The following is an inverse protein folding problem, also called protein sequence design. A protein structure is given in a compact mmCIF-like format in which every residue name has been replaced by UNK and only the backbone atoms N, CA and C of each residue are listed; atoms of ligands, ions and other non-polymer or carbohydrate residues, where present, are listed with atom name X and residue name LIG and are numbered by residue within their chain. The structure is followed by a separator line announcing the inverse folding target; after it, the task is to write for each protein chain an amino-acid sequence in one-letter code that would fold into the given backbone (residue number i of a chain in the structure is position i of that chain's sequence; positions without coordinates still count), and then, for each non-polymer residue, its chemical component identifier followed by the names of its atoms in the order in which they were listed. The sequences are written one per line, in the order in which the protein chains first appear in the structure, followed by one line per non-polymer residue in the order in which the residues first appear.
data_IF_680345356053
#
_entry.id   IF_680345356053
#
_cell.length_a   1.000
_cell.length_b   1.000
_cell.length_c   1.000
_cell.angle_alpha   90.00
_cell.angle_beta   90.00
_cell.angle_gamma   90.00
#
_symmetry.space_group_name_H-M   'P 1'
#
loop_
_entity.id
_entity.type
_entity.pdbx_description
1 polymer ?
#
# COMPACT_ATOMS: atom_id res chain seq x y z
N UNK A 1 18.98 -2.11 0.72
CA UNK A 1 18.33 -3.18 1.11
C UNK A 1 16.86 -3.50 1.16
N UNK A 2 15.80 -4.77 0.67
CA UNK A 2 14.74 -4.61 0.85
C UNK A 2 14.63 -4.80 2.51
N UNK A 3 13.54 -3.76 3.35
CA UNK A 3 13.23 -4.01 4.53
C UNK A 3 11.64 -4.64 4.09
N UNK A 4 12.25 -5.99 4.71
CA UNK A 4 11.43 -7.89 5.02
C UNK A 4 10.86 -7.24 6.45
N UNK A 5 9.54 -7.05 6.43
CA UNK A 5 8.13 -7.66 7.86
C UNK A 5 7.96 -8.54 7.50
N UNK A 6 8.42 -9.31 8.73
CA UNK A 6 8.50 -11.30 9.07
C UNK A 6 7.31 -10.87 10.70
N UNK A 7 5.93 -10.97 10.43
CA UNK A 7 5.27 -11.01 11.33
C UNK A 7 4.25 -12.39 11.80
N UNK A 8 4.34 -13.42 10.76
CA UNK A 8 4.08 -14.57 11.11
C UNK A 8 4.00 -15.46 9.75
N UNK A 9 2.96 -16.35 9.98
CA UNK A 9 3.00 -17.98 9.16
C UNK A 9 2.29 -17.45 7.32
N UNK A 10 2.91 -17.33 6.29
CA UNK A 10 2.77 -16.98 5.23
C UNK A 10 1.21 -18.03 4.74
N UNK A 11 0.26 -17.45 4.18
CA UNK A 11 -0.61 -18.21 3.65
C UNK A 11 -0.90 -18.42 2.24
N UNK A 12 -0.48 -18.82 1.10
CA UNK A 12 -0.98 -18.90 -0.67
C UNK A 12 -2.44 -18.21 -0.59
N UNK A 13 -2.39 -17.61 -1.26
CA UNK A 13 -3.32 -17.04 -2.02
C UNK A 13 -3.90 -15.43 -0.82
N UNK A 14 -3.82 -15.38 -0.12
CA UNK A 14 -3.45 -13.92 0.30
C UNK A 14 -3.13 -12.76 -0.68
N UNK A 15 -3.73 -11.85 -0.91
CA UNK A 15 -3.28 -10.46 -1.27
C UNK A 15 -3.60 -9.13 -0.71
N UNK A 16 -4.91 -9.61 0.95
CA UNK A 16 -4.78 -7.94 1.87
C UNK A 16 -3.27 -7.66 1.96
N UNK A 17 -2.84 -6.54 1.74
CA UNK A 17 -1.76 -5.53 2.16
C UNK A 17 -2.10 -5.23 3.49
N UNK A 18 -3.20 -4.90 4.30
CA UNK A 18 -3.34 -5.08 5.91
C UNK A 18 -3.04 -6.09 6.39
N UNK A 19 -3.31 -7.57 6.03
CA UNK A 19 -2.98 -8.79 6.94
C UNK A 19 -1.55 -9.17 6.43
N UNK A 20 -1.10 -8.49 5.58
CA UNK A 20 0.33 -9.14 4.94
C UNK A 20 1.21 -7.78 5.91
N UNK A 21 0.96 -7.02 5.97
CA UNK A 21 1.50 -6.07 7.01
C UNK A 21 2.16 -5.81 8.66
N UNK A 22 0.54 -6.60 9.22
CA UNK A 22 0.61 -7.16 10.47
C UNK A 22 0.42 -8.86 10.72
N UNK A 23 0.21 -9.09 10.02
CA UNK A 23 0.78 -11.43 10.25
C UNK A 23 1.52 -12.36 9.47
N UNK A 24 1.84 -11.32 8.26
CA UNK A 24 2.65 -12.23 7.26
C UNK A 24 4.28 -11.91 7.09
N UNK A 25 4.22 -12.14 5.89
CA UNK A 25 5.43 -11.66 5.06
C UNK A 25 5.58 -10.63 4.11
N UNK A 26 5.79 -9.46 4.35
CA UNK A 26 5.78 -8.27 3.23
C UNK A 26 7.54 -7.61 2.99
N UNK A 27 7.16 -7.47 1.84
CA UNK A 27 8.31 -6.83 1.13
C UNK A 27 8.03 -5.31 0.76
N UNK A 28 9.35 -4.32 1.66
CA UNK A 28 8.31 -3.12 1.25
C UNK A 28 8.66 -2.89 -0.14
N UNK A 29 7.70 -2.28 -0.89
CA UNK A 29 7.52 -1.84 -2.13
C UNK A 29 6.41 -0.28 -2.43
N UNK A 30 6.61 -0.13 -1.04
CA UNK A 30 5.75 1.26 -0.79
C UNK A 30 6.00 2.46 -1.87
N UNK A 31 7.53 2.59 -2.20
CA UNK A 31 7.33 3.76 -3.23
C UNK A 31 7.39 3.53 -4.14
N UNK A 32 6.26 2.66 -4.48
CA UNK A 32 5.05 2.50 -6.00
C UNK A 32 4.04 3.18 -5.59
N UNK A 33 4.18 3.70 -4.71
CA UNK A 33 2.03 4.25 -4.49
C UNK A 33 3.12 6.10 -5.07
N UNK A 34 4.49 6.49 -4.17
CA UNK A 34 4.77 7.43 -5.09
C UNK A 34 4.84 7.75 -6.55
N UNK A 35 5.42 6.35 -7.02
CA UNK A 35 5.91 6.24 -8.24
C UNK A 35 4.48 6.40 -9.01
N UNK A 36 3.55 5.43 -8.55
CA UNK A 36 2.09 5.21 -9.63
C UNK A 36 1.70 7.00 -9.63
N UNK A 37 1.50 7.94 -8.20
CA UNK A 37 1.01 9.15 -7.95
C UNK A 37 1.15 9.90 -8.96
N UNK A 38 2.71 10.37 -8.40
CA UNK A 38 3.53 11.10 -9.55
C UNK A 38 3.93 10.90 -10.81
N UNK A 39 3.90 9.85 -11.24
CA UNK A 39 4.67 9.68 -12.62
C UNK A 39 3.02 8.54 -13.40
N UNK A 40 2.15 8.54 -13.16
CA UNK A 40 0.95 8.03 -13.79
C UNK A 40 1.02 9.10 -14.81
N UNK A 41 0.64 8.01 -15.70
CA UNK A 41 -0.36 8.70 -17.35
C UNK A 41 -1.38 8.33 -16.78
N UNK A 42 -2.05 8.97 -17.94
CA UNK A 42 -3.66 8.70 -17.88
C UNK A 42 -4.35 7.12 -17.88
N UNK A 43 -3.91 6.08 -18.01
CA UNK A 43 -4.06 4.82 -17.92
C UNK A 43 -2.68 3.91 -17.53
N UNK A 44 -2.24 3.50 -16.43
CA UNK A 44 -1.28 2.47 -15.91
C UNK A 44 -2.02 0.75 -16.30
N UNK A 45 -1.10 0.33 -17.27
CA UNK A 45 -1.37 -0.63 -17.12
C UNK A 45 0.26 -1.85 -16.44
N UNK A 46 -0.42 -2.33 -15.30
CA UNK A 46 1.05 -3.21 -14.83
C UNK A 46 1.18 -4.83 -15.35
N UNK A 47 1.80 -4.64 -16.38
CA UNK A 47 2.15 -6.37 -16.67
C UNK A 47 3.45 -6.47 -16.38
N UNK A 48 2.62 -7.67 -15.64
CA UNK A 48 3.95 -8.87 -15.11
C UNK A 48 3.77 -10.38 -14.53
N UNK A 49 4.44 -10.70 -14.31
CA UNK A 49 4.31 -12.44 -14.16
C UNK A 49 3.22 -12.52 -13.34
N UNK A 50 3.16 -14.29 -13.21
CA UNK A 50 1.95 -14.48 -11.64
C UNK A 50 3.14 -14.49 -10.63
N UNK A 51 2.73 -14.11 -9.10
CA UNK A 51 2.97 -13.60 -7.73
C UNK A 51 3.98 -13.01 -7.90
N UNK A 52 3.75 -12.13 -8.36
CA UNK A 52 4.29 -10.64 -8.17
C UNK A 52 4.11 -9.63 -7.08
N UNK A 53 2.88 -10.25 -6.39
CA UNK A 53 2.22 -9.47 -5.87
C UNK A 53 1.26 -8.42 -6.29
N UNK A 54 0.35 -8.34 -7.37
CA UNK A 54 -0.42 -7.48 -7.70
C UNK A 54 -1.57 -6.84 -6.94
N UNK A 55 -2.17 -8.27 -6.52
CA UNK A 55 -3.32 -7.59 -5.89
C UNK A 55 -3.13 -7.01 -4.35
N UNK A 56 -2.23 -7.09 -3.86
CA UNK A 56 -1.04 -6.71 -2.81
C UNK A 56 -1.07 -5.44 -2.84
N UNK A 57 -0.15 -4.95 -3.69
CA UNK A 57 0.18 -3.39 -4.45
C UNK A 57 -0.88 -2.63 -4.30
N UNK A 58 -2.37 -3.31 -4.98
CA UNK A 58 -3.65 -2.62 -5.34
C UNK A 58 -4.35 -2.68 -3.89
N UNK A 59 -4.24 -3.20 -3.30
CA UNK A 59 -5.14 -3.27 -1.69
C UNK A 59 -4.04 -1.85 -0.60
N UNK A 60 -2.67 -2.29 -1.27
CA UNK A 60 -1.95 -1.15 -0.62
C UNK A 60 -2.03 -0.02 -1.01
N UNK A 61 -2.40 0.51 -2.21
CA UNK A 61 -2.86 1.46 -2.98
C UNK A 61 -4.70 2.10 -2.27
N UNK A 62 -5.24 1.35 -2.13
CA UNK A 62 -6.55 1.36 -1.94
C UNK A 62 -6.70 1.70 -0.35
N UNK A 63 -5.62 0.80 0.77
CA UNK A 63 -5.28 1.36 1.54
C UNK A 63 -4.96 2.86 2.24
N UNK A 64 -4.04 3.47 1.50
CA UNK A 64 -3.09 4.50 1.15
C UNK A 64 -4.50 5.89 0.89
N UNK A 65 -5.06 5.33 0.06
CA UNK A 65 -5.50 6.85 -1.22
C UNK A 65 -7.14 6.73 -0.54
N UNK A 66 -7.17 5.92 -0.28
CA UNK A 66 -9.32 5.70 -0.12
C UNK A 66 -9.52 6.59 0.93
N UNK A 67 -10.62 7.27 0.93
CA UNK A 67 -10.90 7.87 2.46
C UNK A 67 -11.22 7.16 3.42
N UNK A 68 -10.68 7.60 4.63
CA UNK A 68 -10.89 6.95 5.68
C UNK A 68 -12.70 7.05 6.29
N UNK A 69 -13.01 6.02 7.14
CA UNK A 69 -14.47 5.99 7.27
C UNK A 69 -14.43 7.05 8.74
N UNK A 70 -13.48 7.13 9.24
CA UNK A 70 -13.59 7.82 11.01
C UNK A 70 -12.13 8.53 10.97
N UNK A 71 -11.82 8.95 11.65
CA UNK A 71 -11.09 9.36 11.88
C UNK A 71 -10.00 8.03 13.27
N UNK A 72 -10.40 7.09 13.18
CA UNK A 72 -9.58 6.44 14.33
C UNK A 72 -9.37 5.30 12.92
N UNK A 73 -9.83 5.21 12.13
CA UNK A 73 -9.38 4.73 10.33
C UNK A 73 -8.62 5.20 9.88
N UNK A 74 -8.63 6.37 10.33
CA UNK A 74 -7.39 7.24 9.47
C UNK A 74 -6.15 6.92 9.88
N UNK A 75 -6.05 7.24 11.61
CA UNK A 75 -5.43 7.04 12.20
C UNK A 75 -4.59 5.47 12.46
N UNK A 76 -5.38 4.41 12.20
CA UNK A 76 -4.83 2.70 12.20
C UNK A 76 -4.37 2.54 10.87
N UNK A 77 -4.85 3.40 9.82
CA UNK A 77 -4.11 2.86 8.29
C UNK A 77 -2.79 3.93 8.02
N UNK A 78 -2.96 4.97 9.11
CA UNK A 78 -1.41 5.51 8.59
C UNK A 78 -0.69 4.70 9.51
N UNK A 79 -0.73 4.61 10.69
CA UNK A 79 0.06 3.23 11.28
C UNK A 79 0.56 2.32 10.89
N UNK A 80 0.14 1.42 9.65
CA UNK A 80 0.06 0.71 8.88
C UNK A 80 1.61 1.32 7.85
N UNK A 81 1.73 2.28 7.75
CA UNK A 81 2.81 3.08 6.95
C UNK A 81 4.26 3.52 7.28
N UNK A 82 3.87 3.49 8.69
CA UNK A 82 5.07 4.30 9.64
C UNK A 82 6.39 3.55 9.22
N UNK A 83 6.79 2.39 9.31
CA UNK A 83 8.09 1.53 9.14
C UNK A 83 8.16 1.35 7.55
N UNK A 84 7.58 1.70 6.57
CA UNK A 84 7.67 2.13 5.15
C UNK A 84 8.63 3.24 4.20
N UNK A 85 9.15 2.91 3.20
CA UNK A 85 9.63 3.70 2.13
C UNK A 85 8.97 4.70 2.31
N UNK A 86 7.42 4.78 1.91
CA UNK A 86 6.58 6.14 1.88
C UNK A 86 6.43 7.14 2.49
N UNK A 87 6.69 6.49 4.09
CA UNK A 87 6.61 7.30 5.21
C UNK A 87 7.82 8.58 5.40
N UNK A 88 8.54 8.22 4.77
CA UNK A 88 10.22 9.13 4.35
C UNK A 88 9.40 10.21 3.66
N UNK A 89 8.29 10.76 2.97
CA UNK A 89 7.63 11.45 1.96
C UNK A 89 6.81 12.29 2.30
N UNK A 90 7.03 12.93 3.66
CA UNK A 90 5.97 13.89 4.78
C UNK A 90 4.97 14.97 3.34
N UNK A 91 5.33 15.41 2.52
CA UNK A 91 4.49 15.99 1.99
C UNK A 91 3.98 15.50 1.26
N UNK A 92 4.43 14.32 0.81
CA UNK A 92 3.55 13.29 -0.37
C UNK A 92 2.16 12.83 0.21
N UNK A 93 2.71 12.71 1.98
CA UNK A 93 1.41 11.96 2.71
C UNK A 93 0.80 12.79 3.05
N UNK A 94 1.45 14.49 3.42
CA UNK A 94 0.23 15.05 3.60
C UNK A 94 -0.95 15.39 2.78
N UNK A 95 -0.58 15.60 1.25
CA UNK A 95 -1.23 15.50 -0.30
C UNK A 95 -2.41 14.25 -0.60
N UNK A 96 -1.60 13.32 -0.55
CA UNK A 96 -2.44 12.34 -1.10
C UNK A 96 -3.23 11.14 -0.17
N UNK A 97 -2.96 11.02 0.98
CA UNK A 97 -3.20 9.99 2.24
C UNK A 97 -4.74 10.20 2.52
N UNK A 98 -5.57 9.13 2.15
CA UNK A 98 -7.22 9.24 2.11
C UNK A 98 -7.91 10.38 1.15
N UNK A 99 -7.41 10.71 0.70
CA UNK A 99 -7.74 11.96 -0.22
C UNK A 99 -8.01 11.68 -1.63
N UNK A 100 -8.45 10.94 -1.71
CA UNK A 100 -8.65 10.12 -2.89
C UNK A 100 -9.81 9.14 -3.44
N UNK A 101 -10.82 9.43 -3.94
CA UNK A 101 -11.99 8.20 -4.26
C UNK A 101 -11.43 6.83 -5.00
N UNK A 102 -11.10 6.16 -4.57
CA UNK A 102 -10.72 4.62 -4.81
C UNK A 102 -11.56 3.32 -5.44
N UNK A 103 -11.86 3.26 -6.50
CA UNK A 103 -12.58 1.96 -6.60
C UNK A 103 -12.04 0.37 -7.10
N UNK A 104 -11.96 -0.16 -6.12
CA UNK A 104 -11.59 -1.18 -6.03
C UNK A 104 -12.44 -2.46 -6.17
N UNK A 105 -12.97 -3.07 -7.76
CA UNK A 105 -13.48 -4.11 -7.92
C UNK A 105 -13.02 -5.50 -7.70
#
# INVERSE_FOLDING_TARGET
SPNVFVGGDYSPGETDFVKFITSGTFVDKSLFIVEFMVYSVHANLITRPRRFGKSTNLSMLYTFLAPALSEEDKERRFGLFKGLKVAKFDWFIKLHFGNWPVIHV
#
